data_IF_206287043556
#
_entry.id   IF_206287043556
#
_cell.length_a   1.000
_cell.length_b   1.000
_cell.length_c   1.000
_cell.angle_alpha   90.00
_cell.angle_beta   90.00
_cell.angle_gamma   90.00
#
_symmetry.space_group_name_H-M   'P 1'
#
loop_
_entity.id
_entity.type
_entity.pdbx_description
1 polymer ?
#
# COMPACT_ATOMS: atom_id res chain seq x y z
N UNK A 1 -46.86 -53.28 12.12
CA UNK A 1 -45.41 -52.68 11.98
C UNK A 1 -45.78 -51.10 11.18
N UNK A 2 -45.31 -50.37 11.93
CA UNK A 2 -44.80 -49.26 10.25
C UNK A 2 -44.06 -48.35 11.32
N UNK A 3 -42.78 -48.56 10.23
CA UNK A 3 -41.08 -47.88 10.75
C UNK A 3 -41.39 -46.43 10.17
N UNK A 4 -42.03 -45.87 11.03
CA UNK A 4 -41.97 -44.31 10.94
C UNK A 4 -40.17 -43.81 11.74
N UNK A 5 -39.28 -44.38 11.41
CA UNK A 5 -37.82 -44.05 11.61
C UNK A 5 -37.58 -42.71 10.58
N UNK A 6 -37.72 -41.60 11.70
CA UNK A 6 -37.79 -40.30 11.89
C UNK A 6 -36.27 -39.67 11.29
N UNK A 7 -36.01 -39.15 10.10
CA UNK A 7 -35.47 -38.31 10.13
C UNK A 7 -34.51 -37.45 10.88
N UNK A 8 -35.17 -37.05 11.63
CA UNK A 8 -34.88 -36.49 13.07
C UNK A 8 -34.03 -36.94 13.99
N UNK A 9 -33.64 -38.29 13.46
CA UNK A 9 -32.86 -38.98 15.04
C UNK A 9 -31.46 -39.46 14.20
N UNK A 10 -31.17 -38.76 13.30
CA UNK A 10 -29.52 -38.71 12.66
C UNK A 10 -28.77 -37.60 12.50
N UNK A 11 -28.82 -36.74 14.31
CA UNK A 11 -28.51 -35.32 13.97
C UNK A 11 -26.68 -35.89 13.28
N UNK A 12 -26.33 -36.76 12.98
CA UNK A 12 -24.92 -36.69 12.42
C UNK A 12 -25.22 -36.12 10.82
N UNK A 13 -26.11 -36.29 10.10
CA UNK A 13 -26.31 -36.06 8.39
C UNK A 13 -27.03 -34.57 8.24
N UNK A 14 -27.83 -34.13 9.33
CA UNK A 14 -27.94 -32.59 9.89
C UNK A 14 -26.84 -32.01 9.75
N UNK A 15 -25.70 -32.18 10.66
CA UNK A 15 -24.69 -31.38 10.75
C UNK A 15 -23.87 -31.35 9.62
N UNK A 16 -23.63 -32.96 9.26
CA UNK A 16 -22.80 -32.91 7.78
C UNK A 16 -23.42 -31.78 6.53
N UNK A 17 -25.12 -31.83 6.37
CA UNK A 17 -25.46 -30.88 4.99
C UNK A 17 -25.17 -29.16 5.54
N UNK A 18 -25.23 -28.96 6.99
CA UNK A 18 -25.20 -27.53 7.67
C UNK A 18 -23.34 -27.66 7.28
N UNK A 19 -22.48 -28.05 7.66
CA UNK A 19 -21.40 -28.00 7.51
C UNK A 19 -20.95 -27.35 5.80
N UNK A 20 -21.53 -28.15 4.95
CA UNK A 20 -21.36 -28.16 3.55
C UNK A 20 -22.06 -26.49 3.12
N UNK A 21 -23.06 -26.05 3.77
CA UNK A 21 -23.69 -24.68 3.82
C UNK A 21 -22.82 -23.89 4.55
N UNK A 22 -22.67 -24.01 5.24
CA UNK A 22 -22.11 -22.94 6.06
C UNK A 22 -20.47 -22.57 6.09
N UNK A 23 -19.49 -23.78 6.08
CA UNK A 23 -18.36 -23.76 5.22
C UNK A 23 -18.25 -22.91 4.01
N UNK A 24 -18.76 -22.90 3.03
CA UNK A 24 -18.26 -22.27 1.88
C UNK A 24 -19.11 -20.57 2.24
N UNK A 25 -20.02 -20.51 2.78
CA UNK A 25 -20.57 -19.19 3.49
C UNK A 25 -19.86 -18.64 4.43
N UNK A 26 -19.31 -19.19 5.05
CA UNK A 26 -17.72 -18.76 5.76
C UNK A 26 -16.83 -18.09 5.17
N UNK A 27 -16.55 -18.96 4.16
CA UNK A 27 -15.11 -18.75 3.58
C UNK A 27 -15.05 -17.76 2.35
N UNK A 28 -16.42 -17.44 1.95
CA UNK A 28 -16.71 -16.68 0.70
C UNK A 28 -17.23 -15.56 1.26
N UNK A 29 -18.23 -15.42 2.51
CA UNK A 29 -18.25 -13.56 3.53
C UNK A 29 -17.23 -13.67 4.53
N UNK A 30 -16.52 -14.33 5.13
CA UNK A 30 -15.40 -14.18 5.88
C UNK A 30 -14.12 -14.12 5.40
N UNK A 31 -13.44 -15.03 5.12
CA UNK A 31 -12.00 -15.37 4.97
C UNK A 31 -12.07 -14.76 4.08
N UNK A 32 -12.39 -15.21 2.91
CA UNK A 32 -12.04 -14.36 1.57
C UNK A 32 -11.85 -12.69 1.33
N UNK A 33 -13.06 -12.14 1.93
CA UNK A 33 -12.90 -10.77 2.47
C UNK A 33 -11.76 -10.23 3.07
N UNK A 34 -11.66 -10.92 4.29
CA UNK A 34 -10.32 -10.72 5.47
C UNK A 34 -8.77 -10.91 4.38
N UNK A 35 -8.97 -12.00 3.59
CA UNK A 35 -7.34 -11.95 2.82
C UNK A 35 -6.57 -10.65 1.41
N UNK A 36 -8.29 -10.41 1.37
CA UNK A 36 -8.25 -9.11 0.19
C UNK A 36 -7.73 -8.15 1.03
N UNK A 37 -8.23 -7.60 2.77
CA UNK A 37 -7.81 -6.66 3.10
C UNK A 37 -6.44 -6.86 3.43
N UNK A 38 -5.97 -8.19 4.13
CA UNK A 38 -4.71 -8.22 4.59
C UNK A 38 -3.78 -7.97 3.54
N UNK A 39 -4.21 -8.58 2.60
CA UNK A 39 -3.32 -8.62 1.16
C UNK A 39 -2.85 -7.05 0.63
N UNK A 40 -3.91 -6.10 0.57
CA UNK A 40 -4.05 -4.90 0.57
C UNK A 40 -3.16 -3.81 1.20
N UNK A 41 -3.34 -4.38 2.54
CA UNK A 41 -2.59 -3.81 4.16
C UNK A 41 -1.08 -4.05 3.80
N UNK A 42 -1.08 -5.60 3.67
CA UNK A 42 0.40 -5.88 3.31
C UNK A 42 1.47 -5.07 2.11
N UNK A 43 0.59 -5.17 0.92
CA UNK A 43 1.19 -4.12 0.04
C UNK A 43 1.44 -2.38 0.49
N UNK A 44 0.50 -1.79 1.05
CA UNK A 44 0.49 -0.48 0.80
C UNK A 44 1.46 -0.67 2.59
N UNK A 45 2.02 -1.31 3.21
CA UNK A 45 3.23 -0.69 4.43
C UNK A 45 4.11 -1.28 3.83
N UNK A 46 4.52 -2.78 3.16
CA UNK A 46 5.26 -2.62 1.98
C UNK A 46 6.00 -1.43 1.36
N UNK A 47 5.29 -0.59 0.49
CA UNK A 47 5.33 0.16 -0.47
C UNK A 47 5.40 1.61 0.57
N UNK A 48 5.19 1.90 1.96
CA UNK A 48 5.64 2.63 2.76
C UNK A 48 6.75 2.47 3.56
N UNK A 49 7.23 1.02 3.62
CA UNK A 49 8.64 0.79 4.63
C UNK A 49 9.86 1.35 3.60
N UNK A 50 9.04 1.24 2.13
CA UNK A 50 10.11 1.35 0.53
C UNK A 50 10.52 2.79 0.68
N UNK A 51 9.08 3.56 0.88
CA UNK A 51 9.33 5.07 1.12
C UNK A 51 10.31 5.70 1.99
N UNK A 52 10.20 4.77 3.24
CA UNK A 52 10.92 5.50 4.24
C UNK A 52 12.33 4.95 4.12
N UNK A 53 12.63 3.84 3.92
CA UNK A 53 14.03 3.51 3.80
C UNK A 53 14.76 4.15 2.74
N UNK A 54 14.12 4.93 1.32
CA UNK A 54 14.64 5.75 0.21
C UNK A 54 14.49 7.05 1.02
N UNK A 55 13.41 7.63 1.77
CA UNK A 55 14.16 8.94 2.49
C UNK A 55 15.17 8.94 3.23
N UNK A 56 15.68 8.08 4.07
CA UNK A 56 17.22 7.74 4.90
C UNK A 56 18.03 7.51 3.41
N UNK A 57 17.67 7.06 2.71
CA UNK A 57 18.96 7.31 1.32
C UNK A 57 19.16 8.28 0.99
N UNK A 58 17.99 8.82 0.72
CA UNK A 58 18.37 10.16 0.03
C UNK A 58 18.88 11.10 1.16
N UNK A 59 18.20 11.29 2.17
CA UNK A 59 19.46 12.17 3.56
C UNK A 59 20.97 11.63 3.18
N UNK A 60 21.42 10.79 3.15
CA UNK A 60 22.81 10.30 2.77
C UNK A 60 23.37 11.00 1.62
N UNK A 61 22.78 11.28 0.85
CA UNK A 61 22.70 11.50 -0.59
C UNK A 61 21.82 12.87 -1.14
N UNK A 62 22.17 13.76 -0.07
CA UNK A 62 21.86 15.07 -0.65
C UNK A 62 22.15 15.84 -1.70
N UNK A 63 21.18 16.04 -2.42
CA UNK A 63 20.76 16.50 -4.29
C UNK A 63 21.20 17.94 -3.96
N UNK A 64 21.03 18.31 -2.72
CA UNK A 64 20.87 20.43 -2.82
C UNK A 64 22.21 20.91 -2.80
N UNK A 65 23.14 21.56 -3.60
CA UNK A 65 24.33 22.02 -3.33
C UNK A 65 24.03 23.51 -2.29
N UNK A 66 25.04 23.77 -1.58
CA UNK A 66 24.99 25.52 -1.31
C UNK A 66 24.32 26.48 -1.98
N UNK A 67 24.52 26.30 -3.51
CA UNK A 67 24.09 27.31 -4.41
C UNK A 67 22.66 26.93 -4.86
N UNK A 68 22.21 26.01 -4.28
CA UNK A 68 20.58 26.22 -4.68
C UNK A 68 20.52 24.97 -6.27
N UNK A 69 21.74 24.77 -6.43
CA UNK A 69 21.49 23.50 -7.67
C UNK A 69 21.34 22.25 -6.72
N UNK A 70 20.05 21.80 -7.68
CA UNK A 70 19.38 20.25 -7.31
C UNK A 70 20.17 19.22 -8.08
N UNK A 71 20.81 18.49 -8.06
CA UNK A 71 21.87 17.40 -8.90
C UNK A 71 21.54 15.97 -8.25
N UNK A 72 20.81 15.26 -8.37
CA UNK A 72 21.30 13.89 -7.94
C UNK A 72 22.12 13.10 -8.66
N UNK A 73 22.32 12.45 -7.61
CA UNK A 73 23.78 11.21 -8.00
C UNK A 73 23.57 10.06 -9.33
N UNK A 74 24.17 10.21 -10.31
CA UNK A 74 24.03 9.20 -10.95
C UNK A 74 23.85 7.95 -10.58
N UNK A 75 23.10 7.38 -10.96
CA UNK A 75 22.64 6.18 -10.49
C UNK A 75 21.90 5.64 -9.20
N UNK A 76 20.77 6.81 -8.69
CA UNK A 76 19.92 7.02 -7.70
C UNK A 76 18.95 5.66 -8.14
N UNK A 77 19.07 5.12 -6.75
CA UNK A 77 18.13 3.86 -7.24
C UNK A 77 16.65 4.04 -7.23
N UNK A 78 15.94 4.09 -8.21
CA UNK A 78 14.72 4.71 -8.47
C UNK A 78 14.13 3.71 -8.05
N UNK A 79 14.43 2.37 -7.61
CA UNK A 79 13.81 1.09 -7.23
C UNK A 79 13.96 0.61 -5.62
N UNK A 80 12.98 0.60 -4.64
CA UNK A 80 12.90 0.08 -3.62
C UNK A 80 12.38 -1.29 -3.57
N UNK A 81 12.70 -2.43 -2.44
CA UNK A 81 12.06 -3.71 -2.58
C UNK A 81 11.09 -3.61 -3.25
N UNK A 82 11.00 -3.31 -4.94
CA UNK A 82 10.30 -3.83 -6.25
C UNK A 82 9.21 -2.98 -6.01
N UNK A 83 9.48 -1.19 -5.48
CA UNK A 83 8.41 -0.37 -5.87
C UNK A 83 9.13 0.67 -6.81
N UNK A 84 8.81 1.25 -8.19
CA UNK A 84 9.32 2.24 -8.37
C UNK A 84 9.10 3.61 -7.84
N UNK A 85 10.17 4.35 -7.39
CA UNK A 85 9.79 6.14 -6.90
C UNK A 85 9.93 6.74 -7.77
N UNK A 86 9.28 7.49 -8.29
CA UNK A 86 8.95 8.85 -9.03
C UNK A 86 8.41 10.30 -7.97
N UNK A 87 8.86 10.91 -9.19
CA UNK A 87 8.19 12.42 -8.88
C UNK A 87 9.27 13.03 -7.78
N UNK A 88 10.45 12.76 -7.56
CA UNK A 88 11.46 12.97 -6.98
C UNK A 88 11.68 14.50 -7.13
N UNK A 89 11.49 15.29 -5.51
CA UNK A 89 11.45 16.93 -6.06
C UNK A 89 12.19 17.56 -4.63
N UNK A 90 12.66 18.70 -4.73
CA UNK A 90 13.37 18.91 -3.52
C UNK A 90 12.66 20.33 -3.26
N UNK A 91 12.25 20.94 -2.06
CA UNK A 91 10.79 22.29 -1.68
C UNK A 91 12.02 23.05 -0.79
N UNK A 92 11.87 24.10 -0.92
CA UNK A 92 12.36 25.24 0.06
C UNK A 92 11.83 26.03 0.41
N UNK A 93 11.53 26.21 1.79
CA UNK A 93 10.90 26.99 2.89
C UNK A 93 9.14 26.12 2.51
N UNK A 94 8.15 26.83 3.47
CA UNK A 94 6.86 26.61 3.95
C UNK A 94 6.26 27.06 2.54
N UNK A 95 6.50 27.50 1.41
CA UNK A 95 5.56 28.16 0.83
C UNK A 95 5.39 26.42 -0.30
N UNK A 96 6.39 25.52 0.22
CA UNK A 96 6.59 24.59 -0.63
C UNK A 96 6.80 24.76 -2.18
N UNK A 97 8.37 25.77 -2.51
CA UNK A 97 8.37 26.01 -3.53
C UNK A 97 9.46 24.91 -3.87
N UNK A 98 9.84 24.50 -5.18
CA UNK A 98 11.19 23.89 -5.64
C UNK A 98 11.54 24.90 -4.99
N UNK A 99 13.37 24.55 -4.48
CA UNK A 99 14.41 24.59 -4.67
C UNK A 99 15.27 25.04 -5.65
N UNK A 100 15.68 26.39 -5.80
CA UNK A 100 16.73 27.26 -6.84
C UNK A 100 17.44 28.14 -6.42
N UNK A 101 18.68 28.68 -6.86
CA UNK A 101 19.65 28.89 -6.60
C UNK A 101 18.85 30.62 -6.15
N UNK A 102 17.98 30.98 -6.53
CA UNK A 102 17.11 32.24 -6.16
C UNK A 102 16.43 32.04 -4.74
N UNK A 103 15.92 30.82 -4.58
CA UNK A 103 14.82 30.46 -3.15
C UNK A 103 15.92 29.05 -2.66
N UNK A 104 16.80 28.98 -1.84
CA UNK A 104 17.06 28.57 -0.25
C UNK A 104 16.47 28.78 1.11
N UNK A 105 15.52 29.14 0.90
CA UNK A 105 14.25 29.25 2.35
C UNK A 105 14.97 28.18 2.97
N UNK A 106 14.71 27.68 4.41
CA UNK A 106 14.84 26.84 5.31
C UNK A 106 13.07 27.15 5.67
N UNK A 107 12.28 26.15 6.03
CA UNK A 107 12.39 24.49 5.87
C UNK A 107 13.12 23.93 5.00
N UNK A 108 13.27 22.92 4.85
CA UNK A 108 13.66 22.25 3.24
C UNK A 108 13.07 21.13 3.00
N UNK A 109 12.46 20.65 1.86
CA UNK A 109 11.88 19.41 2.32
C UNK A 109 11.99 18.42 0.64
N UNK A 110 12.41 17.30 0.98
CA UNK A 110 12.32 16.06 0.21
C UNK A 110 11.36 15.18 -0.73
N UNK A 111 10.25 15.73 -1.63
CA UNK A 111 9.00 14.93 -2.07
C UNK A 111 9.23 14.08 -3.01
N UNK A 112 9.05 12.59 -2.81
CA UNK A 112 8.80 11.43 -3.72
C UNK A 112 7.63 10.66 -3.86
N UNK A 113 7.07 9.80 -4.56
CA UNK A 113 5.56 8.62 -4.77
C UNK A 113 6.07 7.58 -5.62
N UNK A 114 5.51 6.64 -4.68
CA UNK A 114 5.85 5.38 -5.27
C UNK A 114 3.89 4.83 -5.81
N UNK A 115 3.64 4.10 -6.76
CA UNK A 115 2.65 3.84 -7.07
C UNK A 115 2.75 2.17 -6.46
N UNK A 116 1.80 1.61 -6.32
CA UNK A 116 1.18 0.28 -6.12
C UNK A 116 -0.46 -0.33 -6.79
N UNK A 117 -0.05 -1.19 -7.15
CA UNK A 117 -1.38 -2.07 -7.74
C UNK A 117 -2.23 -3.12 -6.82
N UNK A 118 -3.31 -3.08 -6.37
CA UNK A 118 -4.09 -3.83 -5.47
C UNK A 118 -5.09 -5.13 -6.59
N UNK A 119 -4.94 -5.89 -6.96
CA UNK A 119 -5.35 -7.06 -7.04
C UNK A 119 -6.64 -7.82 -6.14
N UNK A 120 -7.39 -7.02 -5.66
CA UNK A 120 -8.76 -7.83 -4.23
C UNK A 120 -9.50 -8.78 -5.41
N UNK A 121 -10.19 -9.82 -4.84
CA UNK A 121 -10.54 -11.04 -5.86
C UNK A 121 -11.87 -10.82 -4.95
N UNK A 122 -12.60 -10.19 -3.86
CA UNK A 122 -14.30 -10.38 -3.61
C UNK A 122 -14.01 -9.13 -3.40
N UNK A 123 -13.40 -7.91 -2.71
CA UNK A 123 -13.97 -6.80 -2.67
C UNK A 123 -13.21 -5.66 -3.62
N UNK A 124 -13.21 -6.02 -5.03
CA UNK A 124 -12.87 -5.48 -5.97
C UNK A 124 -13.67 -4.40 -6.16
N UNK A 125 -14.95 -4.27 -6.07
CA UNK A 125 -16.01 -2.61 -5.93
C UNK A 125 -15.69 -1.87 -5.13
N UNK A 126 -15.76 -2.50 -3.91
CA UNK A 126 -15.46 -1.65 -2.78
C UNK A 126 -14.02 -1.19 -2.42
N UNK A 127 -12.76 -1.86 -2.65
CA UNK A 127 -11.56 -1.14 -2.70
C UNK A 127 -10.81 -0.53 -3.87
N UNK A 128 -11.31 -0.77 -5.54
CA UNK A 128 -11.20 -0.08 -6.53
C UNK A 128 -12.35 -0.01 -7.01
N UNK A 129 -13.14 1.44 -6.84
CA UNK A 129 -14.60 1.84 -7.10
C UNK A 129 -13.96 2.43 -8.50
N UNK A 130 -12.65 3.27 -8.90
CA UNK A 130 -12.34 3.51 -10.36
C UNK A 130 -11.07 2.84 -11.08
N UNK A 131 -9.94 3.20 -9.95
CA UNK A 131 -8.94 2.44 -10.60
C UNK A 131 -8.53 1.56 -8.98
N UNK A 132 -7.59 0.27 -9.50
CA UNK A 132 -7.52 -0.18 -8.36
C UNK A 132 -5.32 0.30 -8.20
N UNK A 133 -4.94 1.22 -8.95
CA UNK A 133 -3.78 1.50 -8.40
C UNK A 133 -3.39 3.32 -7.82
N UNK A 134 -2.92 2.99 -6.80
CA UNK A 134 -2.89 3.95 -6.02
C UNK A 134 -1.76 4.60 -5.60
N UNK A 135 -1.21 6.03 -5.80
CA UNK A 135 -0.21 6.67 -5.59
C UNK A 135 0.00 7.08 -4.31
N UNK A 136 0.97 6.67 -3.68
CA UNK A 136 1.85 7.37 -2.12
C UNK A 136 2.24 8.24 -2.44
N UNK A 137 2.13 9.25 -1.64
CA UNK A 137 3.09 10.51 -1.96
C UNK A 137 3.84 10.40 -0.29
N UNK A 138 5.25 10.40 -0.36
CA UNK A 138 5.73 10.78 0.37
C UNK A 138 6.81 12.41 0.73
N UNK A 139 6.76 12.64 1.79
CA UNK A 139 7.67 13.75 2.26
C UNK A 139 8.63 13.97 3.59
N UNK A 140 9.66 14.50 3.10
CA UNK A 140 10.41 14.41 4.33
C UNK A 140 11.24 15.63 4.57
N UNK A 141 11.38 16.10 6.04
CA UNK A 141 12.23 17.37 6.12
C UNK A 141 13.76 16.78 6.49
N UNK A 142 14.70 17.77 5.85
CA UNK A 142 16.12 17.38 6.08
C UNK A 142 17.04 18.61 6.81
N UNK A 143 16.52 19.65 6.15
CA UNK A 143 16.92 20.65 6.52
C UNK A 143 16.03 21.52 7.03
#
# INVERSE_FOLDING_TARGET
>A
MSHKRSFVVDQRGAVAFETLIVYPVLVAFLLMPLADLAAAGFQFISAWSALRSFGQYVQYANPLAPDGTVSWKTGLQTTVAGHAISNLQVLCGDAGATCSPGNLASPKYITFSTTITLAPIVWRGVLCPTTCTYTLPYSERFQ
#
